data_IF_601070615409
#
_entry.id   IF_601070615409
#
_cell.length_a   1.000
_cell.length_b   1.000
_cell.length_c   1.000
_cell.angle_alpha   90.00
_cell.angle_beta   90.00
_cell.angle_gamma   90.00
#
_symmetry.space_group_name_H-M   'P 1'
#
loop_
_entity.id
_entity.type
_entity.pdbx_description
1 polymer ?
#
# COMPACT_ATOMS: atom_id res chain seq x y z
N UNK A 1 11.80 -21.22 -6.47
CA UNK A 1 10.90 -20.12 -6.70
C UNK A 1 11.01 -19.45 -5.15
N UNK A 2 11.75 -18.74 -4.64
CA UNK A 2 11.55 -18.38 -3.59
C UNK A 2 10.86 -16.66 -3.33
N UNK A 3 10.97 -15.96 -4.26
CA UNK A 3 10.29 -14.78 -4.56
C UNK A 3 9.58 -14.83 -2.99
N UNK A 4 8.55 -15.44 -2.60
CA UNK A 4 7.43 -15.09 -1.51
C UNK A 4 7.97 -14.46 0.15
N UNK A 5 9.22 -15.58 -0.02
CA UNK A 5 9.89 -15.78 1.69
C UNK A 5 10.70 -14.49 1.89
N UNK A 6 11.56 -13.96 0.41
CA UNK A 6 12.04 -12.66 0.73
C UNK A 6 11.30 -11.52 0.53
N UNK A 7 9.99 -11.53 -0.23
CA UNK A 7 9.20 -10.31 0.07
C UNK A 7 8.43 -10.16 1.29
N UNK A 8 8.19 -11.35 1.70
CA UNK A 8 7.16 -11.50 3.16
C UNK A 8 8.29 -10.94 3.76
N UNK A 9 9.58 -11.10 4.30
CA UNK A 9 10.27 -10.93 5.09
C UNK A 9 10.70 -9.18 5.05
N UNK A 10 10.66 -8.90 3.71
CA UNK A 10 11.11 -7.71 3.70
C UNK A 10 9.83 -6.44 4.37
N UNK A 11 8.62 -7.22 4.11
CA UNK A 11 7.35 -6.44 4.66
C UNK A 11 7.23 -6.68 5.95
N UNK A 12 7.42 -7.86 6.67
CA UNK A 12 7.79 -7.64 8.17
C UNK A 12 8.64 -7.09 8.97
N UNK A 13 10.02 -6.87 8.24
CA UNK A 13 11.23 -6.13 8.91
C UNK A 13 10.69 -4.38 8.83
N UNK A 14 9.96 -4.17 7.21
CA UNK A 14 9.91 -2.83 7.05
C UNK A 14 8.26 -2.37 8.21
N UNK A 15 7.31 -3.12 8.30
CA UNK A 15 6.76 -3.08 9.19
C UNK A 15 6.99 -2.67 10.77
N UNK A 16 8.05 -3.66 11.31
CA UNK A 16 8.32 -3.32 12.63
C UNK A 16 9.26 -1.99 12.46
N UNK A 17 9.75 -1.55 11.52
CA UNK A 17 10.43 0.03 11.23
C UNK A 17 9.65 0.77 11.32
N UNK A 18 8.18 0.90 10.43
CA UNK A 18 7.40 1.71 10.57
C UNK A 18 6.76 2.17 11.56
N UNK A 19 6.43 0.92 12.03
CA UNK A 19 6.05 0.86 14.20
C UNK A 19 6.96 1.72 15.04
N UNK A 20 7.87 1.09 15.04
CA UNK A 20 8.92 2.20 16.24
C UNK A 20 9.01 3.31 15.63
N UNK A 21 9.13 3.88 14.48
CA UNK A 21 9.29 5.84 13.93
C UNK A 21 7.79 6.46 14.24
N UNK A 22 7.01 5.31 13.51
CA UNK A 22 5.68 6.67 13.54
C UNK A 22 4.24 5.72 14.02
N UNK A 23 4.53 4.92 14.89
CA UNK A 23 3.77 4.03 15.18
C UNK A 23 2.60 3.21 14.27
N UNK A 24 2.91 3.44 13.03
CA UNK A 24 2.24 2.89 12.01
C UNK A 24 1.89 1.25 12.16
N UNK A 25 0.57 0.37 12.51
CA UNK A 25 -0.10 -0.64 12.55
C UNK A 25 -0.15 -1.09 11.25
N UNK A 26 0.13 -1.53 10.12
CA UNK A 26 0.10 -1.76 8.78
C UNK A 26 -0.41 -4.00 9.17
N UNK A 27 -1.37 -4.26 8.54
CA UNK A 27 -2.08 -5.65 8.59
C UNK A 27 -1.70 -6.25 7.37
N UNK A 28 -0.60 -7.06 7.05
CA UNK A 28 -0.14 -7.54 6.14
C UNK A 28 -1.76 -8.78 5.34
N UNK A 29 -2.66 -8.59 5.99
CA UNK A 29 -3.88 -9.61 5.02
C UNK A 29 -3.98 -8.42 4.28
N UNK A 30 -4.30 -7.32 4.16
CA UNK A 30 -5.19 -5.95 3.74
C UNK A 30 -4.61 -6.10 2.58
N UNK A 31 -5.42 -5.94 1.13
CA UNK A 31 -4.52 -6.04 -0.01
C UNK A 31 -3.76 -4.57 -0.53
N UNK A 32 -4.45 -3.62 0.27
CA UNK A 32 -3.45 -2.45 0.05
C UNK A 32 -2.23 -2.18 1.10
N UNK A 33 -1.56 -3.70 1.55
CA UNK A 33 -0.40 -3.42 2.52
C UNK A 33 0.77 -3.05 1.88
N UNK A 34 1.00 -3.29 0.74
CA UNK A 34 2.24 -2.91 0.15
C UNK A 34 2.07 -1.50 -0.01
N UNK A 35 1.08 -1.36 -0.46
CA UNK A 35 1.22 0.45 -1.57
C UNK A 35 0.80 1.36 -0.29
N UNK A 36 0.32 0.58 1.28
CA UNK A 36 0.44 1.64 2.75
C UNK A 36 2.15 1.72 3.30
N UNK A 37 2.44 0.19 3.22
CA UNK A 37 3.63 0.40 3.14
C UNK A 37 5.23 1.50 2.48
N UNK A 38 4.93 1.33 1.52
CA UNK A 38 5.63 2.19 0.62
C UNK A 38 5.28 4.10 0.45
N UNK A 39 3.84 3.86 0.73
CA UNK A 39 3.22 5.32 1.44
C UNK A 39 4.39 6.19 2.93
N UNK A 40 4.52 5.07 3.44
CA UNK A 40 4.67 5.15 4.82
C UNK A 40 6.24 5.83 4.72
N UNK A 41 6.90 4.66 3.84
CA UNK A 41 8.31 5.37 3.60
C UNK A 41 8.93 6.39 2.90
N UNK A 42 7.85 6.98 1.97
CA UNK A 42 7.90 8.07 1.37
C UNK A 42 7.39 9.43 3.06
N UNK A 43 7.11 9.00 3.49
CA UNK A 43 6.53 10.01 4.87
C UNK A 43 7.90 9.72 5.80
N UNK A 44 8.82 8.48 6.13
CA UNK A 44 9.77 8.54 6.89
C UNK A 44 11.17 9.44 6.36
N UNK A 45 11.71 9.86 7.99
CA UNK A 45 12.73 10.65 7.49
C UNK A 45 14.23 9.41 7.23
N UNK A 46 14.29 8.53 6.98
CA UNK A 46 15.03 7.65 7.62
C UNK A 46 15.27 7.38 6.50
N UNK A 47 16.52 7.44 6.11
CA UNK A 47 17.08 6.55 4.75
C UNK A 47 17.34 5.13 5.01
N UNK A 48 17.33 4.60 5.91
CA UNK A 48 17.13 3.05 5.78
C UNK A 48 15.81 2.40 5.50
N UNK A 49 14.86 3.25 5.97
CA UNK A 49 13.49 2.84 5.89
C UNK A 49 12.90 3.30 3.87
N UNK A 50 13.52 4.11 3.53
CA UNK A 50 13.41 4.64 2.49
C UNK A 50 14.27 3.67 1.26
N UNK A 51 15.40 3.25 1.40
CA UNK A 51 15.74 1.75 0.79
C UNK A 51 15.07 0.82 0.78
N UNK A 52 14.44 0.26 2.02
CA UNK A 52 13.41 -1.02 2.49
C UNK A 52 12.80 -0.70 1.30
N UNK A 53 11.70 0.29 1.36
CA UNK A 53 10.72 0.84 0.53
C UNK A 53 11.09 0.21 -1.19
N UNK A 54 12.30 1.05 -1.66
CA UNK A 54 12.64 0.77 -2.84
C UNK A 54 12.85 -0.98 -3.12
N UNK A 55 13.94 -1.50 -2.32
CA UNK A 55 13.75 -2.86 -2.46
C UNK A 55 12.13 -3.86 -2.11
N UNK A 56 11.22 -3.44 -1.35
CA UNK A 56 10.41 -4.05 -1.50
C UNK A 56 9.31 -3.93 -2.90
N UNK A 57 9.13 -2.42 -3.33
CA UNK A 57 8.86 -2.31 -4.68
C UNK A 57 9.40 -3.12 -6.07
N UNK A 58 10.65 -3.58 -5.87
CA UNK A 58 11.51 -4.38 -6.88
C UNK A 58 11.16 -5.65 -6.85
N UNK A 59 10.81 -6.36 -5.36
CA UNK A 59 9.94 -7.31 -5.26
C UNK A 59 8.66 -7.52 -5.25
N UNK A 60 7.90 -6.82 -5.13
CA UNK A 60 6.34 -6.68 -5.97
C UNK A 60 6.62 -6.57 -7.29
N UNK A 61 7.32 -5.58 -7.99
CA UNK A 61 6.90 -5.44 -9.28
C UNK A 61 5.93 -4.12 -9.70
N UNK A 62 5.90 -2.93 -8.72
CA UNK A 62 5.29 -2.36 -8.38
C UNK A 62 5.96 -1.16 -8.98
N UNK A 63 5.81 -0.32 -9.66
CA UNK A 63 6.33 0.84 -9.81
C UNK A 63 6.56 1.76 -8.42
N UNK A 64 7.59 2.33 -8.14
CA UNK A 64 7.71 2.69 -7.14
C UNK A 64 7.07 4.36 -7.62
N UNK A 65 6.01 4.97 -6.93
CA UNK A 65 6.02 6.47 -6.84
C UNK A 65 6.91 7.16 -7.00
N UNK A 66 8.19 6.66 -7.37
CA UNK A 66 9.68 8.18 -6.96
C UNK A 66 8.79 9.51 -7.23
N UNK A 67 8.89 10.23 -6.00
CA UNK A 67 8.81 10.99 -5.80
C UNK A 67 9.40 12.11 -7.01
N UNK A 68 8.79 12.38 -7.91
CA UNK A 68 9.26 13.85 -8.54
C UNK A 68 7.48 13.84 -9.41
N UNK A 69 6.40 14.99 -9.00
CA UNK A 69 5.55 15.81 -9.59
C UNK A 69 4.20 15.74 -8.87
N UNK A 70 3.46 16.36 -8.96
CA UNK A 70 2.08 16.90 -8.19
C UNK A 70 1.17 16.24 -9.13
N UNK A 71 0.70 15.57 -8.10
CA UNK A 71 -0.71 14.50 -8.54
C UNK A 71 -1.52 14.39 -9.91
N UNK A 72 -1.24 13.79 -10.98
CA UNK A 72 -2.17 13.42 -11.89
C UNK A 72 -3.35 12.15 -11.13
N UNK A 73 -4.25 12.41 -11.14
CA UNK A 73 -5.25 12.12 -11.04
C UNK A 73 -5.72 10.27 -11.69
N UNK A 74 -5.24 9.33 -11.21
CA UNK A 74 -5.49 8.37 -12.19
C UNK A 74 -6.79 7.39 -10.93
N UNK A 75 -8.05 7.83 -10.40
CA UNK A 75 -8.80 6.90 -10.38
C UNK A 75 -8.62 5.36 -9.94
N UNK A 76 -8.70 4.42 -9.63
CA UNK A 76 -9.30 3.27 -9.18
C UNK A 76 -10.59 2.77 -8.13
N UNK A 77 -11.39 3.83 -8.45
CA UNK A 77 -12.82 3.38 -8.76
C UNK A 77 -12.98 1.46 -8.46
N UNK A 78 -13.58 1.11 -7.09
CA UNK A 78 -14.78 0.84 -6.50
C UNK A 78 -15.10 0.12 -5.47
N UNK A 79 -15.45 1.28 -4.39
CA UNK A 79 -15.74 0.81 -3.42
C UNK A 79 -17.03 1.49 -3.23
N UNK A 80 -18.20 1.57 -3.80
CA UNK A 80 -19.63 1.81 -3.85
C UNK A 80 -20.45 0.68 -4.26
N UNK A 81 -21.53 0.97 -2.92
CA UNK A 81 -22.21 -0.71 -2.44
C UNK A 81 -23.23 -0.83 -3.90
N UNK A 82 -23.83 -2.27 -3.61
CA UNK A 82 -24.48 -2.93 -4.09
C UNK A 82 -25.79 -3.03 -4.18
N UNK A 83 -25.98 -1.82 -5.45
CA UNK A 83 -28.25 -1.44 -5.24
C UNK A 83 -28.62 -2.71 -6.29
N UNK A 84 -29.32 -3.56 -5.12
CA UNK A 84 -30.45 -3.89 -6.26
C UNK A 84 -31.36 -3.56 -6.58
N UNK A 85 -31.60 -2.68 -7.96
CA UNK A 85 -33.00 -2.62 -8.64
C UNK A 85 -33.51 -3.76 -8.14
N UNK A 86 -34.64 -3.97 -7.81
CA UNK A 86 -36.23 -4.80 -7.34
C UNK A 86 -37.30 -3.66 -8.05
N UNK A 87 -37.92 -3.90 -9.96
CA UNK A 87 -38.92 -3.66 -9.84
C UNK A 87 -39.15 -1.81 -9.56
N UNK A 88 -38.12 -1.05 -9.97
CA UNK A 88 -38.73 0.40 -10.47
C UNK A 88 -38.55 1.63 -9.79
N UNK A 89 -37.67 1.19 -8.07
CA UNK A 89 -37.58 1.93 -7.03
C UNK A 89 -36.49 2.12 -6.85
N UNK A 90 -35.54 3.21 -6.83
CA UNK A 90 -34.23 3.50 -6.30
C UNK A 90 -34.29 4.25 -4.80
N UNK A 91 -33.59 3.29 -4.00
CA UNK A 91 -33.40 3.92 -2.48
C UNK A 91 -31.92 3.88 -2.23
N UNK A 92 -31.52 4.96 -2.23
CA UNK A 92 -29.51 5.43 -1.57
C UNK A 92 -29.65 5.27 -0.18
N UNK A 93 -28.12 4.04 -0.38
CA UNK A 93 -27.42 3.86 1.85
C UNK A 93 -26.25 3.75 0.90
#
# INVERSE_FOLDING_TARGET
MEINKAVLDCMQHLRRRLRDEQQLDIRLSQPDAVQAMLAACLRSNNETTRDLGKQLATYSDLPTPTATKPPASEHHDRHAPSVRIYRGQRVMS
#
